data_IF_008952674657
#
_entry.id   IF_008952674657
#
_cell.length_a   1.000
_cell.length_b   1.000
_cell.length_c   1.000
_cell.angle_alpha   90.00
_cell.angle_beta   90.00
_cell.angle_gamma   90.00
#
_symmetry.space_group_name_H-M   'P 1'
#
loop_
_entity.id
_entity.type
_entity.pdbx_description
1 polymer ?
#
# COMPACT_ATOMS: atom_id res chain seq x y z
N UNK A 1 -35.63 27.16 22.44
CA UNK A 1 -35.36 26.64 20.70
C UNK A 1 -33.90 26.29 21.56
N UNK A 2 -33.27 24.82 21.37
CA UNK A 2 -32.24 24.47 21.43
C UNK A 2 -31.26 24.16 20.54
N UNK A 3 -30.07 24.20 20.63
CA UNK A 3 -28.32 24.25 20.33
C UNK A 3 -28.53 23.48 18.49
N UNK A 4 -28.18 23.64 17.75
CA UNK A 4 -27.40 23.29 16.53
C UNK A 4 -26.17 22.30 16.92
N UNK A 5 -25.85 21.58 16.76
CA UNK A 5 -24.59 20.79 17.01
C UNK A 5 -23.80 21.84 15.35
N UNK A 6 -22.90 22.40 15.58
CA UNK A 6 -21.98 22.75 14.82
C UNK A 6 -20.73 21.72 14.85
N UNK A 7 -20.96 20.19 13.75
CA UNK A 7 -19.93 19.73 13.86
C UNK A 7 -19.11 20.61 12.59
N UNK A 8 -17.80 20.50 13.67
CA UNK A 8 -16.64 21.49 13.66
C UNK A 8 -15.95 20.39 12.13
N UNK A 9 -16.09 21.10 11.20
CA UNK A 9 -15.68 20.52 9.60
C UNK A 9 -14.33 20.50 9.48
N UNK A 10 -13.34 20.46 10.53
CA UNK A 10 -11.97 21.02 10.77
C UNK A 10 -11.35 19.83 11.34
N UNK A 11 -12.33 18.66 11.30
CA UNK A 11 -12.01 17.26 12.01
C UNK A 11 -12.56 16.06 11.38
N UNK A 12 -12.89 16.91 10.23
CA UNK A 12 -13.55 15.43 9.20
C UNK A 12 -11.99 15.05 8.66
N UNK A 13 -11.40 13.73 8.74
CA UNK A 13 -10.55 12.85 8.29
C UNK A 13 -11.62 12.15 7.37
N UNK A 14 -11.21 12.79 5.82
CA UNK A 14 -11.86 11.64 5.23
C UNK A 14 -11.49 10.23 5.23
N UNK A 15 -12.15 9.05 5.32
CA UNK A 15 -11.34 7.87 5.79
C UNK A 15 -10.85 7.26 4.73
N UNK A 16 -10.85 8.10 3.49
CA UNK A 16 -10.19 7.75 2.20
C UNK A 16 -8.74 9.12 1.93
N UNK A 17 -8.13 9.22 3.53
CA UNK A 17 -6.99 10.41 3.04
C UNK A 17 -5.95 8.95 3.27
N UNK A 18 -5.13 9.52 3.00
CA UNK A 18 -4.23 7.84 2.38
C UNK A 18 -3.32 7.89 3.55
N UNK A 19 -3.38 6.29 4.31
CA UNK A 19 -1.97 5.60 4.59
C UNK A 19 -1.04 4.67 3.24
N UNK A 20 -1.42 5.12 2.14
CA UNK A 20 -0.70 4.04 1.38
C UNK A 20 0.69 4.00 0.84
N UNK A 21 1.09 5.45 0.49
CA UNK A 21 2.30 5.88 0.49
C UNK A 21 3.36 5.01 1.19
N UNK A 22 3.10 5.12 2.65
CA UNK A 22 3.75 5.11 4.18
C UNK A 22 3.41 3.58 4.14
N UNK A 23 2.91 2.73 3.58
CA UNK A 23 2.33 1.61 4.07
C UNK A 23 3.08 0.48 2.69
N UNK A 24 3.12 0.93 1.29
CA UNK A 24 3.91 0.72 0.31
C UNK A 24 5.45 1.13 0.41
N UNK A 25 6.25 2.26 0.94
CA UNK A 25 7.73 2.48 1.33
C UNK A 25 8.04 1.22 2.85
N UNK A 26 7.18 1.36 3.66
CA UNK A 26 7.55 0.36 4.73
C UNK A 26 7.59 -1.16 4.23
N UNK A 27 6.52 -1.25 3.56
CA UNK A 27 6.59 -2.87 2.70
C UNK A 27 7.77 -2.90 2.03
N UNK A 28 8.02 -2.15 0.83
CA UNK A 28 9.62 -2.06 0.43
C UNK A 28 10.54 -2.06 1.02
N UNK A 29 10.88 -1.68 1.96
CA UNK A 29 11.94 -1.35 3.07
C UNK A 29 12.29 -3.11 3.31
N UNK A 30 10.96 -3.86 3.73
CA UNK A 30 10.74 -5.29 4.45
C UNK A 30 11.14 -6.05 2.96
N UNK A 31 10.78 -6.00 2.24
CA UNK A 31 11.53 -6.85 1.37
C UNK A 31 12.80 -6.64 0.76
N UNK A 32 13.22 -5.53 1.19
CA UNK A 32 14.69 -5.09 0.76
C UNK A 32 15.47 -5.44 1.84
N UNK A 33 15.03 -5.94 3.02
CA UNK A 33 15.71 -6.55 4.43
C UNK A 33 15.97 -8.09 3.92
N UNK A 34 14.87 -8.66 3.45
CA UNK A 34 14.85 -9.78 3.14
C UNK A 34 15.60 -10.33 1.51
N UNK A 35 15.57 -9.29 1.11
CA UNK A 35 16.29 -9.97 -0.07
C UNK A 35 15.24 -10.16 -1.05
N UNK A 36 13.92 -9.97 -0.85
CA UNK A 36 12.98 -10.11 -2.31
C UNK A 36 13.41 -9.02 -2.90
N UNK A 37 13.83 -8.15 -3.33
CA UNK A 37 13.52 -6.47 -4.11
C UNK A 37 13.75 -7.64 -5.56
N UNK A 38 13.95 -8.14 -6.17
CA UNK A 38 14.36 -9.07 -7.50
C UNK A 38 12.75 -9.80 -7.38
N UNK A 39 12.12 -10.37 -6.58
CA UNK A 39 10.67 -10.86 -6.62
C UNK A 39 10.11 -9.97 -6.73
N UNK A 40 9.93 -8.83 -6.36
CA UNK A 40 9.21 -7.72 -6.51
C UNK A 40 9.09 -7.20 -7.77
N UNK A 41 10.37 -6.93 -8.53
CA UNK A 41 10.35 -6.28 -9.30
C UNK A 41 9.80 -7.15 -10.65
N UNK A 42 10.13 -8.63 -10.34
CA UNK A 42 9.95 -10.12 -11.50
C UNK A 42 8.09 -9.82 -11.34
N UNK A 43 7.45 -9.91 -10.00
CA UNK A 43 6.08 -9.92 -10.12
C UNK A 43 5.60 -8.32 -10.76
N UNK A 44 5.90 -7.18 -10.67
CA UNK A 44 5.68 -6.22 -11.32
C UNK A 44 5.78 -6.69 -12.83
N UNK A 45 7.27 -6.86 -13.40
CA UNK A 45 7.24 -6.83 -14.81
C UNK A 45 6.26 -8.21 -15.87
N UNK A 46 6.46 -9.22 -14.86
CA UNK A 46 5.59 -10.25 -15.65
C UNK A 46 3.70 -10.51 -15.07
N UNK A 47 3.42 -10.22 -13.71
CA UNK A 47 1.84 -10.02 -13.73
C UNK A 47 0.97 -8.71 -14.11
N UNK A 48 1.96 -7.84 -13.94
CA UNK A 48 1.71 -6.30 -14.31
C UNK A 48 1.88 -5.44 -15.15
N UNK A 49 3.01 -6.03 -16.00
CA UNK A 49 3.90 -5.55 -17.24
C UNK A 49 4.47 -3.96 -17.01
N UNK A 50 4.46 -3.62 -15.79
CA UNK A 50 5.00 -2.24 -15.45
C UNK A 50 6.38 -2.65 -14.41
N UNK A 51 6.66 -1.15 -14.21
CA UNK A 51 8.24 -1.33 -13.85
C UNK A 51 8.41 -0.64 -12.42
N UNK A 52 7.06 0.38 -12.02
CA UNK A 52 7.02 0.98 -11.18
C UNK A 52 5.76 0.36 -10.41
N UNK A 53 5.70 0.46 -8.75
CA UNK A 53 4.00 0.10 -8.30
C UNK A 53 3.27 1.37 -8.82
N UNK A 54 3.73 2.68 -8.64
CA UNK A 54 3.02 3.63 -9.11
C UNK A 54 2.44 4.05 -10.33
N UNK A 55 2.79 3.21 -11.09
CA UNK A 55 2.46 2.83 -12.63
C UNK A 55 0.67 2.07 -12.41
N UNK A 56 0.73 0.79 -11.34
CA UNK A 56 -0.79 0.50 -10.93
C UNK A 56 -1.72 1.79 -10.38
N UNK A 57 -3.13 0.61 -11.12
CA UNK A 57 -3.90 0.96 -10.54
C UNK A 57 -4.19 0.71 -8.77
N UNK A 58 -5.16 1.53 -8.22
CA UNK A 58 -4.96 1.78 -6.91
C UNK A 58 -5.77 0.17 -6.14
N UNK A 59 -6.87 0.04 -7.45
CA UNK A 59 -6.79 -1.69 -6.74
C UNK A 59 -5.62 -2.78 -6.87
N UNK A 60 -5.14 -2.24 -8.00
CA UNK A 60 -3.72 -3.20 -8.71
C UNK A 60 -3.12 -3.22 -7.64
N UNK A 61 -2.51 -2.04 -7.19
CA UNK A 61 -1.60 -1.89 -6.07
C UNK A 61 -1.70 -2.45 -4.99
N UNK A 62 -3.22 -2.43 -3.81
CA UNK A 62 -3.60 -3.48 -2.69
C UNK A 62 -3.44 -4.66 -3.23
N UNK A 63 -3.92 -5.46 -4.35
CA UNK A 63 -3.32 -6.67 -4.67
C UNK A 63 -2.02 -6.95 -4.89
N UNK A 64 -1.59 -5.92 -5.15
CA UNK A 64 0.05 -6.32 -5.30
C UNK A 64 0.83 -6.14 -4.28
N UNK A 65 0.65 -5.34 -3.05
CA UNK A 65 0.76 -5.08 -1.89
C UNK A 65 0.79 -6.52 -0.87
N UNK A 66 -0.67 -7.04 -0.99
CA UNK A 66 -1.36 -8.07 -0.77
C UNK A 66 -0.15 -9.37 -0.65
N UNK A 67 0.21 -9.48 -1.90
CA UNK A 67 0.65 -10.52 -2.49
C UNK A 67 1.88 -10.89 -2.01
N UNK A 68 2.27 -9.46 -2.22
CA UNK A 68 4.31 -9.22 -0.96
C UNK A 68 4.22 -9.62 -0.06
N UNK A 69 3.01 -8.77 0.95
CA UNK A 69 2.88 -8.97 2.31
C UNK A 69 3.14 -10.58 2.24
N UNK A 70 2.11 -11.41 2.03
CA UNK A 70 1.72 -12.96 1.74
C UNK A 70 3.51 -13.36 1.59
N UNK A 71 4.32 -13.11 0.36
CA UNK A 71 5.46 -13.74 0.25
C UNK A 71 6.42 -13.35 1.28
N UNK A 72 6.37 -11.99 1.95
CA UNK A 72 7.15 -11.55 3.32
C UNK A 72 6.63 -12.72 4.51
N UNK A 73 5.66 -12.79 4.60
CA UNK A 73 5.07 -13.77 6.39
C UNK A 73 5.69 -15.13 5.83
N UNK A 74 5.65 -15.67 3.98
CA UNK A 74 6.28 -16.92 4.39
C UNK A 74 7.77 -17.38 3.94
N UNK A 75 8.58 -15.93 3.85
CA UNK A 75 9.91 -15.93 3.80
C UNK A 75 10.38 -15.42 5.38
N UNK A 76 9.62 -14.35 6.21
CA UNK A 76 10.01 -14.09 7.22
C UNK A 76 9.84 -15.29 8.31
N UNK A 77 10.67 -16.69 8.64
CA UNK A 77 11.09 -17.56 9.63
C UNK A 77 11.26 -16.72 10.90
#
# INVERSE_FOLDING_TARGET
MQMSPYFSSADYIHEHVQPEDKSLADLKREVDKHNLSEMWDMILTLDYEVNNVRELSRETREEFCGIVSLLLKAFSK
#
